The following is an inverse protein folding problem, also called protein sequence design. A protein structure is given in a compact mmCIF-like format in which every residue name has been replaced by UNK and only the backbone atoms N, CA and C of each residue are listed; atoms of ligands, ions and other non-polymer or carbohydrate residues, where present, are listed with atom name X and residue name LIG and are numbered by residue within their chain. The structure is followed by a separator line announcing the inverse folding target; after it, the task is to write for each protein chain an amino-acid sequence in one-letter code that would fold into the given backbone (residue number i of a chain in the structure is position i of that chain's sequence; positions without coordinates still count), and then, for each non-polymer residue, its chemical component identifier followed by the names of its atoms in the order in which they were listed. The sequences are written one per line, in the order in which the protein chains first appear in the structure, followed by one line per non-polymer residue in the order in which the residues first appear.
data_IF_547501741246
#
_entry.id   IF_547501741246
#
_cell.length_a   1.000
_cell.length_b   1.000
_cell.length_c   1.000
_cell.angle_alpha   90.00
_cell.angle_beta   90.00
_cell.angle_gamma   90.00
#
_symmetry.space_group_name_H-M   'P 1'
#
loop_
_entity.id
_entity.type
_entity.pdbx_description
1 polymer ?
#
# COMPACT_ATOMS: atom_id res chain seq x y z
N UNK A 1 -8.47 -11.56 -31.89
CA UNK A 1 -8.28 -10.53 -32.59
C UNK A 1 -6.67 -10.43 -32.15
N UNK A 2 -5.35 -10.26 -32.58
CA UNK A 2 -4.20 -10.48 -32.37
C UNK A 2 -3.85 -9.39 -31.48
N UNK A 3 -4.53 -8.66 -31.27
CA UNK A 3 -4.21 -7.55 -30.02
C UNK A 3 -4.29 -8.29 -29.05
N UNK A 4 -5.34 -9.42 -28.35
CA UNK A 4 -6.19 -9.78 -27.11
C UNK A 4 -4.73 -10.25 -26.55
N UNK A 5 -4.28 -11.57 -27.35
CA UNK A 5 -3.20 -12.27 -26.93
C UNK A 5 -2.22 -12.12 -26.44
N UNK A 6 -1.31 -10.58 -27.03
CA UNK A 6 -0.30 -10.22 -26.44
C UNK A 6 -0.97 -9.42 -25.44
N UNK A 7 -1.77 -8.95 -25.45
CA UNK A 7 -2.33 -7.95 -23.78
C UNK A 7 -2.36 -9.42 -22.80
N UNK A 8 -2.94 -10.48 -23.04
CA UNK A 8 -2.75 -11.64 -21.82
C UNK A 8 -1.19 -12.03 -21.97
N UNK A 9 -0.17 -12.00 -22.75
CA UNK A 9 0.68 -12.26 -22.38
C UNK A 9 1.47 -11.36 -21.50
N UNK A 10 1.50 -10.26 -21.94
CA UNK A 10 2.03 -8.93 -21.12
C UNK A 10 1.71 -9.01 -19.61
N UNK A 11 0.41 -8.99 -19.26
CA UNK A 11 0.04 -9.03 -18.15
C UNK A 11 0.83 -10.21 -17.09
N UNK A 12 0.96 -11.58 -18.07
CA UNK A 12 1.30 -12.41 -17.50
C UNK A 12 3.38 -12.89 -17.39
N UNK A 13 3.57 -12.16 -18.16
CA UNK A 13 5.20 -11.82 -18.54
C UNK A 13 5.85 -10.47 -17.81
N UNK A 14 5.38 -9.71 -17.22
CA UNK A 14 5.99 -8.30 -16.24
C UNK A 14 6.06 -8.89 -14.98
N UNK A 15 7.20 -9.36 -14.38
CA UNK A 15 7.59 -9.78 -13.42
C UNK A 15 8.30 -8.68 -12.50
N UNK A 16 8.82 -7.24 -13.58
CA UNK A 16 9.37 -6.34 -13.11
C UNK A 16 9.03 -5.19 -13.02
N UNK A 17 9.13 -4.14 -12.89
CA UNK A 17 8.76 -2.60 -12.64
C UNK A 17 9.52 -1.91 -12.19
N UNK A 18 10.42 -1.17 -12.71
CA UNK A 18 11.53 -0.32 -12.27
C UNK A 18 11.65 1.20 -12.87
N UNK A 19 11.07 1.93 -12.10
CA UNK A 19 10.40 3.55 -12.82
C UNK A 19 11.23 4.16 -11.55
N UNK A 20 11.91 4.00 -10.57
CA UNK A 20 12.41 4.94 -9.42
C UNK A 20 13.47 5.63 -10.46
N UNK A 21 13.58 6.72 -9.10
CA UNK A 21 14.30 8.35 -9.47
C UNK A 21 14.13 9.03 -10.41
N UNK A 22 12.76 9.31 -10.71
CA UNK A 22 11.76 10.08 -11.30
C UNK A 22 11.54 11.30 -10.89
N UNK A 23 10.56 11.73 -11.93
CA UNK A 23 9.72 13.08 -11.76
C UNK A 23 8.28 12.84 -12.03
N UNK A 24 8.06 11.31 -11.69
CA UNK A 24 6.44 10.86 -11.72
C UNK A 24 5.77 11.56 -10.88
N UNK A 25 4.47 12.27 -11.25
CA UNK A 25 3.40 12.99 -10.41
C UNK A 25 2.11 11.94 -11.16
N UNK A 26 1.08 12.85 -10.24
CA UNK A 26 0.13 12.25 -9.92
C UNK A 26 -0.01 10.86 -9.35
N UNK A 27 -1.21 9.81 -9.32
CA UNK A 27 -1.36 8.83 -9.05
C UNK A 27 -0.68 7.66 -9.07
N UNK A 28 -0.81 6.59 -8.60
CA UNK A 28 -0.31 5.01 -8.75
C UNK A 28 -1.72 4.87 -9.36
N UNK A 29 -1.57 4.28 -10.63
CA UNK A 29 -2.69 3.90 -11.50
C UNK A 29 -2.81 2.15 -10.40
N UNK A 30 -4.96 2.75 -10.50
CA UNK A 30 -5.44 1.48 -10.32
C UNK A 30 -5.18 -0.05 -10.98
N UNK A 31 -4.69 0.49 -12.76
CA UNK A 31 -4.25 -0.86 -13.12
C UNK A 31 -2.79 -1.83 -12.95
N UNK A 32 -2.57 -1.28 -12.20
CA UNK A 32 -1.36 -1.85 -11.77
C UNK A 32 -1.48 -3.48 -11.60
N UNK A 33 -2.51 -3.41 -10.84
CA UNK A 33 -3.27 -4.59 -10.08
C UNK A 33 -3.66 -5.61 -11.06
N UNK A 34 -3.55 -5.84 -12.48
CA UNK A 34 -3.76 -6.55 -13.35
C UNK A 34 -2.36 -7.45 -13.29
N UNK A 35 -1.38 -6.73 -13.11
CA UNK A 35 0.08 -7.66 -13.24
C UNK A 35 -0.04 -8.57 -12.28
N UNK A 36 -0.56 -9.86 -12.38
CA UNK A 36 -0.60 -10.66 -11.46
C UNK A 36 0.84 -11.69 -11.12
N UNK A 37 1.44 -11.47 -11.89
CA UNK A 37 3.16 -12.29 -12.31
C UNK A 37 4.00 -11.17 -12.15
N UNK A 38 4.06 -9.92 -11.44
CA UNK A 38 4.52 -9.06 -10.86
C UNK A 38 5.42 -9.53 -9.69
N UNK A 39 7.01 -9.62 -9.22
CA UNK A 39 7.79 -9.91 -8.55
C UNK A 39 8.33 -8.52 -7.77
N UNK A 40 8.68 -7.73 -8.88
CA UNK A 40 9.56 -6.57 -8.33
C UNK A 40 8.47 -5.01 -8.97
N UNK A 41 8.56 -4.25 -7.67
CA UNK A 41 7.93 -3.12 -8.01
C UNK A 41 8.19 -1.68 -6.84
N UNK A 42 9.52 -1.70 -8.12
CA UNK A 42 9.86 0.03 -7.31
C UNK A 42 9.53 1.13 -8.10
N UNK A 43 9.00 2.33 -6.59
CA UNK A 43 8.09 3.68 -7.95
C UNK A 43 9.26 4.90 -6.92
N UNK A 44 9.96 4.11 -5.77
CA UNK A 44 10.97 5.04 -5.01
C UNK A 44 11.56 6.22 -5.42
N UNK A 45 11.65 7.14 -5.29
CA UNK A 45 12.64 8.37 -5.39
C UNK A 45 11.40 9.37 -6.80
N UNK A 46 10.23 9.52 -6.52
CA UNK A 46 9.34 10.04 -7.41
C UNK A 46 8.01 11.21 -6.48
N UNK A 47 7.44 11.67 -7.31
CA UNK A 47 6.70 12.68 -7.09
C UNK A 47 5.63 12.11 -6.75
N UNK A 48 4.98 10.52 -6.56
CA UNK A 48 3.51 10.11 -6.81
C UNK A 48 3.00 10.33 -5.34
N UNK A 49 1.45 11.17 -5.89
CA UNK A 49 0.51 12.02 -4.53
C UNK A 49 -0.31 10.93 -4.20
N UNK A 50 -1.26 10.91 -3.79
CA UNK A 50 -2.53 10.50 -3.05
C UNK A 50 -2.65 8.98 -2.76
N UNK A 51 -3.77 8.03 -2.64
CA UNK A 51 -3.47 6.92 -1.95
C UNK A 51 -3.31 5.83 -2.73
N UNK A 52 -2.25 4.66 -2.04
CA UNK A 52 -2.33 3.28 -2.23
C UNK A 52 -3.31 2.90 -3.07
N UNK A 53 -3.69 2.60 -3.97
CA UNK A 53 -4.66 2.17 -4.64
C UNK A 53 -4.61 0.49 -4.13
N UNK A 54 -6.00 -0.03 -3.52
CA UNK A 54 -6.17 -1.14 -2.76
C UNK A 54 -5.96 -2.49 -3.64
N UNK A 55 -6.02 -1.99 -5.31
CA UNK A 55 -5.65 -3.07 -6.14
C UNK A 55 -4.35 -3.27 -6.34
N UNK A 56 -3.34 -2.72 -5.23
CA UNK A 56 -1.97 -3.44 -4.94
C UNK A 56 -2.09 -5.04 -4.38
N UNK A 57 -2.84 -5.31 -3.34
CA UNK A 57 -3.47 -6.44 -3.05
C UNK A 57 -3.76 -7.38 -3.64
N UNK A 58 -4.02 -7.44 -5.19
CA UNK A 58 -3.98 -8.13 -6.34
C UNK A 58 -2.65 -8.97 -6.74
N UNK A 59 -1.38 -8.49 -6.53
CA UNK A 59 -0.32 -8.24 -6.76
C UNK A 59 0.25 -9.67 -5.92
N UNK A 60 -0.11 -11.08 -6.30
CA UNK A 60 -0.36 -12.09 -4.76
C UNK A 60 1.28 -12.43 -4.55
N UNK A 61 1.56 -12.56 -5.83
CA UNK A 61 3.51 -13.11 -5.80
C UNK A 61 4.42 -11.69 -5.87
N UNK A 62 4.03 -10.44 -5.16
CA UNK A 62 5.22 -9.30 -5.54
C UNK A 62 6.23 -9.97 -4.38
N UNK A 63 7.38 -9.55 -4.19
CA UNK A 63 8.59 -10.23 -3.51
C UNK A 63 9.14 -8.59 -2.78
N UNK A 64 9.48 -7.32 -3.81
CA UNK A 64 9.90 -6.31 -3.58
C UNK A 64 8.91 -5.23 -3.56
N UNK A 65 8.04 -4.68 -2.45
CA UNK A 65 7.47 -3.12 -3.18
C UNK A 65 7.97 -2.01 -2.36
N UNK A 66 8.63 -0.94 -3.14
CA UNK A 66 9.30 0.44 -2.85
C UNK A 66 8.76 1.37 -3.14
N UNK A 67 7.73 1.89 -2.28
CA UNK A 67 7.34 3.50 -2.46
C UNK A 67 7.77 4.43 -1.73
N UNK A 68 9.15 4.19 -0.99
CA UNK A 68 9.65 5.56 -0.74
C UNK A 68 10.42 6.68 -1.51
N UNK A 69 10.12 7.64 -0.52
CA UNK A 69 10.53 9.19 -1.31
C UNK A 69 9.69 9.64 -1.98
N UNK A 70 7.81 9.48 -1.98
CA UNK A 70 7.12 10.24 -2.63
C UNK A 70 6.29 11.02 -1.90
N UNK A 71 5.30 11.74 -2.24
CA UNK A 71 3.99 12.52 -1.58
C UNK A 71 3.40 11.56 -1.67
N UNK A 72 3.02 10.03 -1.57
CA UNK A 72 1.67 9.63 -1.57
C UNK A 72 1.09 9.89 0.30
N UNK A 73 -0.30 9.81 0.47
CA UNK A 73 -1.15 9.91 1.67
C UNK A 73 -2.27 9.09 1.60
N UNK A 74 -3.16 9.30 2.64
CA UNK A 74 -4.32 8.37 3.34
C UNK A 74 -3.33 7.26 4.11
N UNK A 75 -4.07 6.13 4.50
CA UNK A 75 -3.87 4.98 5.09
C UNK A 75 -3.34 4.03 4.01
N UNK A 76 -2.33 3.37 4.60
CA UNK A 76 -1.63 2.15 3.86
C UNK A 76 -2.93 0.85 3.93
N UNK A 77 -3.48 0.45 2.70
CA UNK A 77 -4.62 -0.13 2.21
C UNK A 77 -4.77 -1.50 3.09
N UNK A 78 -5.74 -2.30 3.33
CA UNK A 78 -5.68 -3.41 4.34
C UNK A 78 -5.40 -4.62 3.00
N UNK A 79 -5.98 -3.96 1.83
CA UNK A 79 -5.17 -5.02 1.25
C UNK A 79 -4.00 -5.49 0.54
N UNK A 80 -3.23 -4.95 1.33
CA UNK A 80 -1.69 -5.47 1.40
C UNK A 80 -1.44 -6.24 2.33
N UNK A 81 -2.49 -6.50 3.02
CA UNK A 81 -2.23 -8.08 4.01
C UNK A 81 -2.48 -9.45 3.34
N UNK A 82 -2.94 -9.09 1.81
CA UNK A 82 -3.29 -10.11 0.98
C UNK A 82 -1.85 -10.57 0.14
N UNK A 83 -0.79 -9.88 0.26
CA UNK A 83 0.73 -10.05 -0.06
C UNK A 83 1.14 -10.89 0.89
N UNK A 84 1.45 -12.51 0.05
CA UNK A 84 1.91 -13.19 1.43
C UNK A 84 3.75 -13.59 1.47
N UNK A 85 4.11 -13.06 0.06
CA UNK A 85 5.31 -13.13 -0.58
C UNK A 85 6.32 -12.04 -0.36
N UNK A 86 6.28 -10.71 0.00
CA UNK A 86 7.22 -9.86 0.59
C UNK A 86 7.94 -10.27 1.16
N UNK A 87 9.35 -9.96 0.80
CA UNK A 87 10.54 -10.73 0.93
C UNK A 87 10.97 -8.49 1.39
N UNK A 88 10.93 -7.14 0.73
CA UNK A 88 10.61 -6.36 0.90
C UNK A 88 10.29 -5.47 0.67
N UNK A 89 10.23 -4.22 1.91
CA UNK A 89 8.98 -3.31 1.48
C UNK A 89 9.33 -2.24 2.35
N UNK A 90 8.89 -1.11 1.75
CA UNK A 90 9.28 0.42 2.21
C UNK A 90 8.25 1.45 1.54
N UNK A 91 7.78 2.00 2.20
CA UNK A 91 6.81 2.94 2.62
C UNK A 91 6.96 4.50 3.22
N UNK A 92 8.69 4.40 3.27
CA UNK A 92 9.17 5.43 4.29
C UNK A 92 9.42 6.70 3.35
N UNK A 93 9.54 7.99 4.37
CA UNK A 93 9.19 9.78 3.42
C UNK A 93 8.20 9.52 3.08
N UNK A 94 7.40 9.68 3.14
CA UNK A 94 6.05 10.15 2.54
C UNK A 94 4.69 10.82 3.14
N UNK A 95 3.28 11.06 3.29
CA UNK A 95 2.60 11.77 4.04
C UNK A 95 1.64 10.77 4.63
N UNK A 96 1.64 9.46 4.88
CA UNK A 96 0.97 8.59 4.73
C UNK A 96 0.34 8.37 6.73
N UNK A 97 -0.54 7.77 6.74
CA UNK A 97 -1.50 8.40 8.39
C UNK A 97 -2.62 7.02 9.19
N UNK A 98 -2.25 7.27 9.98
CA UNK A 98 -3.40 5.83 10.45
C UNK A 98 -2.49 4.78 10.96
N UNK A 99 -3.13 3.78 11.57
CA UNK A 99 -2.82 2.51 12.00
C UNK A 99 -1.83 1.47 10.93
N UNK A 100 -0.13 1.04 11.38
CA UNK A 100 -0.20 0.20 10.14
C UNK A 100 -0.76 -1.04 10.14
N UNK A 101 -1.04 -1.97 9.34
CA UNK A 101 -1.73 -3.23 9.18
C UNK A 101 -0.82 -4.11 9.90
N UNK A 102 -1.01 -4.82 10.78
CA UNK A 102 -0.62 -5.89 11.46
C UNK A 102 -0.85 -7.42 11.43
N UNK A 103 -1.23 -7.62 10.29
CA UNK A 103 -2.01 -8.94 9.87
C UNK A 103 -1.60 -10.14 9.22
N UNK A 104 -0.26 -9.70 9.10
CA UNK A 104 0.68 -10.18 7.79
C UNK A 104 1.91 -10.03 7.83
N UNK A 105 2.79 -10.48 6.93
CA UNK A 105 4.47 -10.20 7.22
C UNK A 105 4.90 -8.53 7.30
N UNK A 106 4.09 -7.46 6.98
CA UNK A 106 3.62 -6.37 7.03
C UNK A 106 4.40 -6.19 8.87
N UNK A 107 3.75 -7.06 10.05
CA UNK A 107 4.42 -7.19 11.29
C UNK A 107 6.16 -7.28 11.20
N UNK A 108 6.67 -7.63 10.19
CA UNK A 108 8.29 -8.64 10.49
C UNK A 108 8.98 -7.61 10.08
N UNK A 109 8.72 -6.48 8.99
CA UNK A 109 9.22 -5.30 8.66
C UNK A 109 10.01 -4.23 9.76
N UNK A 110 10.93 -3.94 9.93
CA UNK A 110 11.35 -2.61 10.61
C UNK A 110 11.01 -1.46 10.64
N UNK A 111 10.99 -0.20 11.57
CA UNK A 111 10.50 0.77 11.90
C UNK A 111 10.99 1.36 10.50
N UNK A 112 12.41 1.02 9.81
CA UNK A 112 13.04 1.95 8.89
C UNK A 112 12.05 1.78 7.45
N UNK A 113 11.29 0.98 7.66
CA UNK A 113 9.87 0.99 5.71
C UNK A 113 8.87 1.90 6.23
N UNK A 114 9.13 2.54 7.64
CA UNK A 114 7.68 3.37 7.83
C UNK A 114 8.07 4.76 7.85
N UNK A 115 9.48 4.92 8.55
CA UNK A 115 10.24 6.23 9.55
C UNK A 115 9.52 7.58 8.14
N UNK A 116 9.53 8.54 8.15
CA UNK A 116 8.84 9.42 8.29
C UNK A 116 7.36 9.80 7.06
N UNK A 117 6.88 9.29 7.81
CA UNK A 117 5.53 9.75 7.58
C UNK A 117 5.13 9.76 8.61
N UNK A 118 4.57 11.23 8.96
CA UNK A 118 4.11 12.22 10.28
C UNK A 118 2.73 11.43 10.94
N UNK A 119 2.19 10.76 9.91
CA UNK A 119 0.55 10.83 10.15
C UNK A 119 0.62 8.84 10.72
N UNK A 120 1.72 8.14 10.19
CA UNK A 120 1.70 6.68 10.67
C UNK A 120 2.06 6.29 11.96
N UNK A 121 1.25 5.59 12.63
CA UNK A 121 1.35 4.86 13.76
C UNK A 121 0.84 3.25 14.40
N UNK A 122 1.03 2.94 15.43
CA UNK A 122 1.54 1.57 15.37
C UNK A 122 2.54 0.74 15.57
N UNK A 123 2.81 -0.54 15.61
CA UNK A 123 3.84 -1.00 15.87
C UNK A 123 4.27 -1.00 14.04
N UNK A 124 5.50 -1.52 13.55
CA UNK A 124 6.93 -1.48 14.34
C UNK A 124 7.27 -0.34 14.70
N UNK A 125 6.36 1.07 14.78
CA UNK A 125 6.96 2.69 14.99
C UNK A 125 6.70 2.24 17.04
N UNK A 126 7.47 3.39 17.30
CA UNK A 126 7.32 3.41 18.94
C UNK A 126 5.84 4.40 19.29
N UNK A 127 5.56 5.01 17.76
CA UNK A 127 4.54 6.22 17.92
C UNK A 127 3.17 5.12 18.45
N UNK A 128 2.26 5.67 19.24
CA UNK A 128 1.73 5.31 19.42
C UNK A 128 -0.14 5.96 18.75
N UNK A 129 -1.00 4.97 18.04
CA UNK A 129 -2.17 6.04 18.16
C UNK A 129 -2.81 7.13 18.39
N UNK A 130 -3.64 8.36 18.30
CA UNK A 130 -4.43 8.85 19.24
C UNK A 130 -5.91 8.12 18.70
N UNK A 131 -6.74 8.02 19.93
CA UNK A 131 -8.69 7.46 19.39
C UNK A 131 -8.71 8.19 18.68
N UNK A 132 -8.55 9.48 17.84
CA UNK A 132 -9.04 9.60 16.37
C UNK A 132 -8.65 9.83 15.54
N UNK A 133 -8.13 8.71 15.28
CA UNK A 133 -7.68 7.96 14.17
C UNK A 133 -8.20 6.07 13.95
N UNK A 134 -9.11 6.51 15.14
CA UNK A 134 -9.88 5.18 14.84
C UNK A 134 -11.15 5.38 13.99
N UNK A 135 -11.79 4.53 12.89
CA UNK A 135 -12.94 4.72 12.73
C UNK A 135 -14.29 5.36 13.11
N UNK A 136 -14.75 5.97 13.14
CA UNK A 136 -15.97 6.57 14.29
C UNK A 136 -16.83 5.14 13.93
N UNK A 137 -16.83 4.96 15.73
CA UNK A 137 -17.98 3.93 15.78
C UNK A 137 -19.06 5.00 15.64
N UNK A 138 -20.38 4.83 14.82
CA UNK A 138 -21.13 5.66 14.56
C UNK A 138 -21.88 5.76 16.12
N UNK A 139 -22.26 6.66 16.68
CA UNK A 139 -22.79 6.35 18.14
C UNK A 139 -24.10 5.65 17.81
N UNK A 140 -24.85 5.04 18.96
CA UNK A 140 -25.61 4.24 19.05
C UNK A 140 -26.92 5.08 18.76
N UNK A 141 -27.88 4.52 17.61
CA UNK A 141 -29.05 5.03 17.38
C UNK A 141 -29.99 5.30 18.36
N UNK A 142 -30.75 6.26 19.50
CA UNK A 142 -31.49 6.06 20.71
C UNK A 142 -32.67 5.76 19.62
N UNK A 143 -33.08 3.97 19.45
CA UNK A 143 -34.48 3.50 19.34
C UNK A 143 -33.94 1.80 19.53
N UNK A 144 -34.32 1.63 20.52
CA UNK A 144 -34.46 0.21 21.23
C UNK A 144 -35.57 0.70 22.34
N UNK A 145 -37.36 0.53 21.98
CA UNK A 145 -38.01 0.45 23.78
C UNK A 145 -37.56 -0.50 24.15
N UNK A 146 -37.60 -0.60 25.81
CA UNK A 146 -37.51 -1.47 26.45
C UNK A 146 -38.92 -2.65 26.32
N UNK A 147 -38.32 -3.75 26.38
CA UNK A 147 -39.76 -4.63 26.69
C UNK A 147 -39.34 -4.54 28.12
#
# INVERSE_FOLDING_TARGET
VKGFDRYVRILNTITTIDVSSNMFTGDIPTSIGVLEALRWLNLSHNNFANQIPPTIGNLKVLESFDLSCNNLSGEIPREIEKLTFLEFFNVSQNQLVGLIPQSTQLSTFNNDSYLENPGLCGPPLSKKCRNEDAPQQLPPTPDDPLN
#
